data_IF_308955903829
#
_entry.id   IF_308955903829
#
_cell.length_a   1.000
_cell.length_b   1.000
_cell.length_c   1.000
_cell.angle_alpha   90.00
_cell.angle_beta   90.00
_cell.angle_gamma   90.00
#
_symmetry.space_group_name_H-M   'P 1'
#
loop_
_entity.id
_entity.type
_entity.pdbx_description
1 polymer ?
#
# COMPACT_ATOMS: atom_id res chain seq x y z
N UNK A 1 15.68 -39.24 -61.06
CA UNK A 1 16.48 -38.75 -59.43
C UNK A 1 16.34 -37.26 -59.30
N UNK A 2 15.27 -36.24 -59.56
CA UNK A 2 14.96 -34.92 -59.36
C UNK A 2 14.52 -34.48 -58.34
N UNK A 3 15.32 -33.47 -57.62
CA UNK A 3 15.03 -33.24 -56.47
C UNK A 3 14.57 -31.75 -56.50
N UNK A 4 13.16 -31.51 -55.96
CA UNK A 4 12.90 -29.95 -56.17
C UNK A 4 13.05 -28.77 -55.21
N UNK A 5 13.44 -27.88 -55.81
CA UNK A 5 14.29 -26.15 -55.77
C UNK A 5 13.50 -25.62 -54.51
N UNK A 6 13.66 -25.36 -53.44
CA UNK A 6 12.52 -24.93 -52.68
C UNK A 6 12.73 -23.39 -52.47
N UNK A 7 12.25 -22.54 -52.85
CA UNK A 7 12.02 -21.04 -53.06
C UNK A 7 11.71 -20.39 -51.22
N UNK A 8 13.30 -20.15 -50.80
CA UNK A 8 13.11 -19.11 -49.55
C UNK A 8 12.02 -17.42 -50.11
N UNK A 9 10.85 -17.34 -49.37
CA UNK A 9 10.73 -16.20 -48.97
C UNK A 9 11.04 -15.48 -47.89
N UNK A 10 12.00 -14.73 -48.12
CA UNK A 10 12.29 -13.61 -47.16
C UNK A 10 11.42 -12.59 -46.42
N UNK A 11 10.91 -13.45 -45.47
CA UNK A 11 10.33 -12.41 -44.09
C UNK A 11 11.01 -11.35 -43.89
N UNK A 12 10.30 -10.15 -44.50
CA UNK A 12 10.85 -9.19 -43.83
C UNK A 12 9.91 -8.91 -42.40
N UNK A 13 11.10 -9.18 -41.48
CA UNK A 13 10.65 -8.69 -39.89
C UNK A 13 11.15 -6.94 -39.97
N UNK A 14 9.81 -6.39 -39.65
CA UNK A 14 9.92 -5.01 -39.21
C UNK A 14 10.15 -5.33 -37.95
N UNK A 15 11.58 -4.96 -37.93
CA UNK A 15 11.78 -4.24 -35.98
C UNK A 15 11.04 -3.10 -36.04
N UNK A 16 9.56 -3.20 -35.37
CA UNK A 16 9.31 -2.45 -34.36
C UNK A 16 9.86 -2.22 -33.31
N UNK A 17 10.56 -0.54 -33.22
CA UNK A 17 11.46 0.06 -32.34
C UNK A 17 10.42 0.11 -31.46
N UNK A 18 11.10 0.53 -30.21
CA UNK A 18 10.48 1.03 -29.03
C UNK A 18 9.51 2.48 -29.09
N UNK A 19 8.88 2.28 -29.25
CA UNK A 19 7.87 4.23 -29.24
C UNK A 19 8.51 4.43 -28.05
N UNK A 20 9.93 5.26 -27.74
CA UNK A 20 9.40 6.86 -27.09
C UNK A 20 7.73 7.40 -27.07
N UNK A 21 7.35 7.29 -26.49
CA UNK A 21 6.13 8.11 -25.67
C UNK A 21 6.81 9.53 -25.17
N UNK A 22 7.03 10.40 -26.17
CA UNK A 22 7.25 12.04 -25.84
C UNK A 22 5.68 12.34 -24.52
N UNK A 23 5.87 12.39 -23.72
CA UNK A 23 4.52 12.73 -23.03
C UNK A 23 4.55 14.22 -22.77
N UNK A 24 5.72 15.07 -23.21
CA UNK A 24 5.86 16.40 -23.42
C UNK A 24 4.84 17.14 -24.50
N UNK A 25 4.20 16.67 -25.48
CA UNK A 25 3.55 16.80 -26.46
C UNK A 25 1.80 16.30 -26.48
N UNK A 26 1.88 15.83 -24.78
CA UNK A 26 0.62 15.34 -24.66
C UNK A 26 -0.50 16.24 -24.76
N UNK A 27 -1.82 16.47 -25.06
CA UNK A 27 -2.85 17.40 -25.13
C UNK A 27 -3.21 17.76 -23.65
N UNK A 28 -2.71 17.13 -22.42
CA UNK A 28 -3.24 17.81 -21.39
C UNK A 28 -2.10 18.17 -20.75
N UNK A 29 -0.80 18.36 -21.45
CA UNK A 29 0.34 18.77 -20.68
C UNK A 29 0.27 20.29 -20.20
N UNK A 30 -0.74 20.93 -21.20
CA UNK A 30 -1.38 22.62 -20.72
C UNK A 30 -1.67 22.46 -19.08
N UNK A 31 -3.08 21.61 -18.98
CA UNK A 31 -3.45 21.02 -17.79
C UNK A 31 -2.48 21.15 -16.47
N UNK A 32 -1.26 20.01 -16.88
CA UNK A 32 -0.73 19.95 -16.07
C UNK A 32 0.46 21.00 -16.03
N UNK A 33 0.90 21.48 -16.65
CA UNK A 33 1.86 23.21 -16.37
C UNK A 33 0.58 24.16 -15.41
N UNK A 34 -0.23 25.03 -15.86
CA UNK A 34 -1.28 25.48 -15.29
C UNK A 34 -1.53 25.18 -13.85
N UNK A 35 -1.95 24.03 -13.51
CA UNK A 35 -1.70 23.31 -12.77
C UNK A 35 -0.71 23.63 -11.35
N UNK A 36 0.62 23.26 -12.17
CA UNK A 36 1.83 23.63 -11.72
C UNK A 36 2.14 25.17 -11.14
N UNK A 37 2.32 26.02 -12.03
CA UNK A 37 2.24 27.37 -12.04
C UNK A 37 0.83 27.56 -11.10
N UNK A 38 -0.41 27.48 -10.92
CA UNK A 38 -1.36 28.51 -10.31
C UNK A 38 -1.08 27.56 -8.67
N UNK A 39 -1.01 26.18 -8.37
CA UNK A 39 -1.00 25.71 -7.22
C UNK A 39 -0.34 25.48 -6.62
N UNK A 40 0.83 25.46 -7.22
CA UNK A 40 2.36 25.47 -6.69
C UNK A 40 3.70 26.27 -6.77
N UNK A 41 3.08 27.43 -7.42
CA UNK A 41 3.87 28.25 -7.84
C UNK A 41 4.95 27.96 -8.67
N UNK A 42 5.00 26.81 -9.97
CA UNK A 42 6.11 26.84 -10.26
C UNK A 42 6.44 28.44 -11.70
N UNK A 43 7.55 28.50 -11.61
CA UNK A 43 8.20 29.77 -12.16
C UNK A 43 8.50 29.19 -14.28
N UNK A 44 8.40 30.48 -15.01
CA UNK A 44 8.31 29.97 -16.26
C UNK A 44 9.69 28.40 -16.74
N UNK A 45 10.94 28.88 -15.74
CA UNK A 45 12.30 28.10 -15.87
C UNK A 45 11.49 26.88 -15.73
N UNK A 46 10.77 26.58 -14.44
CA UNK A 46 10.38 24.89 -13.74
C UNK A 46 9.95 24.13 -14.45
N UNK A 47 8.95 25.26 -15.30
CA UNK A 47 7.56 24.68 -16.08
C UNK A 47 8.42 23.73 -17.27
N UNK A 48 9.27 24.53 -17.66
CA UNK A 48 10.05 24.03 -18.87
C UNK A 48 10.88 22.59 -18.51
N UNK A 49 11.61 22.94 -17.21
CA UNK A 49 12.18 21.56 -16.18
C UNK A 49 11.15 20.23 -16.66
N UNK A 50 9.70 20.91 -16.06
CA UNK A 50 8.80 20.05 -16.25
C UNK A 50 8.52 19.08 -17.92
N UNK A 51 8.86 20.24 -18.96
CA UNK A 51 8.70 19.57 -20.10
C UNK A 51 9.31 18.57 -20.35
N UNK A 52 10.88 18.93 -19.98
CA UNK A 52 11.80 18.56 -20.20
C UNK A 52 12.14 17.13 -19.54
N UNK A 53 11.27 16.91 -18.60
CA UNK A 53 11.14 15.15 -17.80
C UNK A 53 10.14 14.84 -18.55
N UNK A 54 9.35 15.25 -18.88
CA UNK A 54 8.29 14.53 -19.61
C UNK A 54 8.58 14.47 -21.11
N UNK A 55 9.50 15.28 -21.50
CA UNK A 55 10.16 14.26 -22.84
C UNK A 55 10.90 13.46 -22.42
N UNK A 56 11.72 12.93 -21.64
CA UNK A 56 12.51 12.32 -21.13
C UNK A 56 11.83 10.50 -20.63
N UNK A 57 10.49 11.18 -19.80
CA UNK A 57 10.03 9.56 -19.53
C UNK A 57 9.71 8.78 -20.51
N UNK A 58 9.56 7.32 -19.92
CA UNK A 58 9.54 6.19 -20.65
C UNK A 58 7.56 5.49 -20.28
N UNK A 59 7.57 5.70 -21.64
CA UNK A 59 5.66 5.20 -21.62
C UNK A 59 6.33 3.37 -20.59
N UNK A 60 5.43 2.68 -20.11
CA UNK A 60 5.36 1.80 -19.37
C UNK A 60 3.77 0.69 -20.07
N UNK A 61 4.35 0.50 -21.47
CA UNK A 61 2.88 -0.24 -22.00
C UNK A 61 2.47 -1.42 -21.18
N UNK A 62 3.36 -2.23 -20.34
CA UNK A 62 2.50 -3.47 -19.86
C UNK A 62 1.80 -3.29 -18.71
N UNK A 63 2.33 -2.08 -18.05
CA UNK A 63 1.21 -1.43 -16.95
C UNK A 63 -0.77 -1.07 -17.47
N UNK A 64 -0.34 -0.48 -18.91
CA UNK A 64 -1.81 0.16 -19.29
C UNK A 64 -2.43 -1.55 -19.98
N UNK A 65 -1.83 -2.44 -20.46
CA UNK A 65 -2.01 -3.57 -21.08
C UNK A 65 -2.73 -4.06 -19.67
N UNK A 66 -1.68 -4.47 -18.49
CA UNK A 66 -2.50 -5.55 -17.31
C UNK A 66 -3.58 -4.73 -16.81
N UNK A 67 -3.86 -3.31 -17.11
CA UNK A 67 -4.73 -3.11 -16.19
C UNK A 67 -6.58 -3.11 -17.37
N UNK A 68 -6.57 -2.86 -18.94
CA UNK A 68 -6.90 -3.30 -19.39
C UNK A 68 -7.42 -4.88 -19.80
N UNK A 69 -6.56 -5.79 -19.41
CA UNK A 69 -6.80 -6.81 -19.77
C UNK A 69 -7.01 -8.09 -18.66
N UNK A 70 -6.49 -7.72 -17.36
CA UNK A 70 -6.11 -8.30 -15.76
C UNK A 70 -8.39 -8.53 -15.72
N UNK A 71 -8.16 -9.90 -15.78
CA UNK A 71 -9.46 -10.42 -15.23
C UNK A 71 -9.40 -10.13 -14.01
N UNK A 72 -10.27 -9.88 -13.05
CA UNK A 72 -10.25 -9.57 -11.41
C UNK A 72 -9.89 -11.10 -10.94
N UNK A 73 -8.52 -11.10 -11.10
CA UNK A 73 -8.00 -12.55 -10.26
C UNK A 73 -8.52 -11.88 -9.13
N UNK A 74 -9.84 -13.15 -8.65
CA UNK A 74 -10.09 -13.36 -7.04
C UNK A 74 -8.76 -14.36 -6.39
N UNK A 75 -7.74 -13.80 -5.74
CA UNK A 75 -7.07 -15.13 -5.15
C UNK A 75 -8.26 -15.07 -3.76
N UNK A 76 -7.80 -16.47 -3.02
CA UNK A 76 -9.01 -16.84 -2.15
C UNK A 76 -7.48 -16.33 -1.07
N UNK A 77 -8.53 -15.88 0.52
CA UNK A 77 -7.25 -15.72 1.48
C UNK A 77 -6.52 -16.69 2.06
N UNK A 78 -7.10 -18.00 1.47
CA UNK A 78 -5.69 -18.83 1.48
C UNK A 78 -4.66 -18.20 0.40
N UNK A 79 -4.23 -18.01 -0.31
CA UNK A 79 -3.38 -17.53 -1.20
C UNK A 79 -2.83 -16.55 -0.99
N UNK A 80 -3.89 -15.64 -0.65
CA UNK A 80 -3.10 -14.07 -0.15
C UNK A 80 -2.04 -14.03 0.98
N UNK A 81 -2.82 -14.92 1.77
CA UNK A 81 -2.18 -14.99 3.13
C UNK A 81 -0.74 -15.69 3.28
N UNK A 82 -0.39 -16.26 1.87
CA UNK A 82 1.29 -17.14 2.07
C UNK A 82 2.14 -15.69 2.21
N UNK A 83 1.53 -14.20 2.05
CA UNK A 83 2.26 -13.40 2.33
C UNK A 83 3.16 -13.08 3.64
N UNK A 84 2.41 -14.19 4.24
CA UNK A 84 2.60 -14.12 5.91
C UNK A 84 3.39 -15.26 6.28
N UNK A 85 4.49 -15.13 5.59
CA UNK A 85 5.54 -16.19 5.76
C UNK A 85 6.44 -16.14 7.33
N UNK A 86 7.19 -17.22 7.67
CA UNK A 86 7.66 -17.49 8.94
C UNK A 86 9.10 -16.61 8.37
N UNK A 87 9.78 -16.32 7.04
CA UNK A 87 10.75 -15.58 7.29
C UNK A 87 10.44 -13.96 6.93
N UNK A 88 9.33 -13.13 6.80
CA UNK A 88 8.89 -12.05 7.17
C UNK A 88 8.59 -11.62 8.54
N UNK A 89 8.15 -12.78 9.44
CA UNK A 89 7.49 -12.67 10.61
C UNK A 89 9.24 -12.46 11.09
N UNK A 90 10.45 -13.70 10.87
CA UNK A 90 11.49 -13.60 11.59
C UNK A 90 12.24 -11.65 11.46
N UNK A 91 11.66 -11.23 10.23
CA UNK A 91 12.57 -10.09 9.41
C UNK A 91 11.47 -8.70 10.15
N UNK A 92 10.47 -9.21 10.55
CA UNK A 92 9.67 -8.21 11.33
C UNK A 92 10.15 -7.99 12.94
N UNK A 93 10.58 -9.13 13.62
CA UNK A 93 11.11 -9.12 14.76
C UNK A 93 12.39 -8.44 14.78
N UNK A 94 13.40 -8.45 13.83
CA UNK A 94 14.90 -8.40 13.64
C UNK A 94 14.64 -6.53 13.48
N UNK A 95 14.00 -5.98 12.17
CA UNK A 95 13.41 -4.82 11.97
C UNK A 95 13.26 -4.36 13.61
N UNK A 96 12.23 -4.69 14.60
CA UNK A 96 11.97 -4.20 15.29
C UNK A 96 13.09 -3.55 16.27
N UNK A 97 13.91 -4.89 16.86
CA UNK A 97 15.22 -5.07 17.54
C UNK A 97 16.04 -3.70 16.91
N UNK A 98 16.31 -3.83 15.43
CA UNK A 98 17.56 -2.96 15.09
C UNK A 98 16.81 -1.55 15.51
N UNK A 99 15.46 -0.95 14.91
CA UNK A 99 14.74 -0.14 15.12
C UNK A 99 14.04 0.67 15.76
N UNK A 100 14.46 -0.28 16.96
CA UNK A 100 13.92 -0.24 18.69
C UNK A 100 13.14 1.20 18.95
N UNK A 101 14.24 1.96 19.08
CA UNK A 101 13.99 3.64 19.57
C UNK A 101 13.25 4.33 18.58
N UNK A 102 12.86 3.96 17.02
CA UNK A 102 12.45 4.80 16.82
C UNK A 102 10.64 4.62 16.63
N UNK A 103 10.55 2.87 16.77
CA UNK A 103 9.11 2.28 16.58
C UNK A 103 9.03 2.72 18.23
N UNK A 104 9.61 2.96 19.37
CA UNK A 104 9.54 3.18 20.80
C UNK A 104 8.58 4.53 20.63
N UNK A 105 9.42 5.52 19.87
CA UNK A 105 8.94 6.89 19.97
C UNK A 105 7.55 7.04 18.86
N UNK A 106 7.67 5.98 17.60
CA UNK A 106 6.57 6.47 17.07
C UNK A 106 5.08 5.70 18.02
N UNK A 107 5.46 4.63 18.57
CA UNK A 107 3.96 4.44 19.98
C UNK A 107 4.00 4.98 20.57
N UNK A 108 5.08 6.30 21.32
CA UNK A 108 4.79 7.66 22.18
C UNK A 108 3.76 8.10 21.49
N UNK A 109 4.37 8.57 20.17
CA UNK A 109 4.23 10.16 20.12
C UNK A 109 2.38 9.86 19.19
N UNK A 110 2.33 8.72 18.36
CA UNK A 110 0.96 8.12 17.90
C UNK A 110 0.30 7.38 18.22
N UNK A 111 0.53 6.42 18.98
CA UNK A 111 -0.30 5.08 19.77
C UNK A 111 -0.03 4.26 19.01
N UNK A 112 0.34 3.94 17.51
CA UNK A 112 0.18 2.98 17.08
C UNK A 112 1.49 1.75 17.16
N UNK A 113 0.89 0.70 18.04
CA UNK A 113 1.97 -0.30 18.28
C UNK A 113 3.50 -0.34 16.78
N UNK A 114 4.42 -0.90 17.52
CA UNK A 114 5.47 -1.41 16.91
C UNK A 114 5.71 -2.82 15.59
N UNK A 115 4.91 -3.60 16.32
CA UNK A 115 4.41 -4.81 15.34
C UNK A 115 3.01 -4.16 13.89
N UNK A 116 2.21 -3.31 14.51
CA UNK A 116 1.35 -2.76 13.31
C UNK A 116 2.05 -1.76 12.43
N UNK A 117 3.07 -0.96 12.90
CA UNK A 117 4.16 -0.26 12.07
C UNK A 117 5.04 -1.35 11.17
N UNK A 118 5.51 -2.42 11.56
CA UNK A 118 6.05 -3.33 11.18
C UNK A 118 4.91 -4.14 10.30
N UNK A 119 4.33 -4.31 10.38
CA UNK A 119 2.98 -5.22 9.50
C UNK A 119 2.87 -4.45 8.28
N UNK A 120 2.86 -3.26 8.46
CA UNK A 120 2.57 -2.11 7.04
C UNK A 120 4.20 -2.31 6.12
N UNK A 121 5.24 -2.52 6.64
CA UNK A 121 6.31 -2.56 5.99
C UNK A 121 6.55 -3.98 5.79
N UNK A 122 6.33 -4.53 6.51
CA UNK A 122 6.66 -5.84 5.45
C UNK A 122 5.55 -6.32 4.34
N UNK A 123 4.22 -6.16 4.62
CA UNK A 123 3.65 -5.97 3.55
C UNK A 123 4.11 -5.53 2.12
N UNK A 124 4.67 -4.26 2.56
CA UNK A 124 4.37 -3.11 1.49
C UNK A 124 5.71 -3.59 0.97
N UNK A 125 6.78 -3.58 1.30
CA UNK A 125 8.39 -3.51 0.79
C UNK A 125 9.37 -4.42 1.32
N UNK A 126 8.92 -5.63 2.35
CA UNK A 126 9.61 -6.61 2.94
C UNK A 126 10.96 -5.54 3.98
N UNK A 127 10.07 -4.89 4.94
CA UNK A 127 10.65 -3.88 6.12
C UNK A 127 12.11 -3.03 5.14
N UNK A 128 11.48 -2.38 3.76
CA UNK A 128 12.49 -1.11 3.20
C UNK A 128 13.49 -1.88 2.23
N UNK A 129 13.08 -3.59 1.65
CA UNK A 129 14.29 -4.53 1.16
C UNK A 129 13.58 -4.53 -0.53
N UNK A 130 12.35 -4.01 -0.75
CA UNK A 130 11.91 -4.01 -1.80
C UNK A 130 11.00 -2.63 -2.31
N UNK A 131 11.23 -1.57 -2.83
CA UNK A 131 10.80 -0.49 -2.49
C UNK A 131 10.93 -0.20 -3.83
N UNK A 132 10.60 -1.35 -4.77
CA UNK A 132 10.19 -0.64 -5.90
C UNK A 132 11.41 -0.45 -7.08
N UNK A 133 11.74 -0.46 -8.23
CA UNK A 133 12.87 0.06 -8.72
C UNK A 133 12.66 0.43 -10.62
N UNK A 134 11.24 0.93 -11.17
CA UNK A 134 10.27 1.85 -11.49
C UNK A 134 10.66 3.28 -11.43
N UNK A 135 11.14 3.93 -12.33
CA UNK A 135 10.97 5.67 -12.27
C UNK A 135 10.03 5.89 -11.74
N UNK A 136 9.57 6.83 -10.76
CA UNK A 136 8.15 7.17 -10.56
C UNK A 136 7.91 8.32 -11.30
N UNK A 137 8.27 8.97 -11.77
CA UNK A 137 8.01 9.72 -13.33
C UNK A 137 7.72 9.16 -14.44
N UNK A 138 7.69 7.56 -15.02
CA UNK A 138 7.62 6.97 -15.77
C UNK A 138 6.36 5.69 -15.56
N UNK A 139 6.23 6.01 -14.65
CA UNK A 139 4.75 5.07 -13.51
C UNK A 139 3.66 6.14 -14.01
N UNK A 140 4.20 7.60 -13.48
CA UNK A 140 2.80 8.54 -12.94
C UNK A 140 2.60 8.92 -14.39
N UNK A 141 3.70 9.61 -15.41
CA UNK A 141 2.95 9.54 -16.33
C UNK A 141 2.84 8.93 -17.05
N UNK A 142 2.92 7.07 -17.51
CA UNK A 142 1.99 6.51 -18.02
C UNK A 142 0.81 6.47 -17.97
N UNK A 143 0.88 6.47 -16.53
CA UNK A 143 -0.58 5.99 -15.62
C UNK A 143 -1.63 7.61 -16.02
N UNK A 144 -1.17 8.13 -15.31
CA UNK A 144 -1.71 9.88 -15.44
C UNK A 144 -1.89 10.24 -16.85
N UNK A 145 -1.83 10.16 -18.05
CA UNK A 145 -2.22 10.16 -19.14
C UNK A 145 -2.80 9.30 -19.76
N UNK A 146 -2.60 7.59 -19.70
CA UNK A 146 -3.15 6.71 -20.28
C UNK A 146 -3.75 5.72 -19.62
N UNK A 147 -4.20 5.83 -18.21
CA UNK A 147 -4.75 4.74 -17.61
C UNK A 147 -6.06 5.28 -17.85
N UNK A 148 -6.67 3.65 -18.15
CA UNK A 148 -8.67 3.69 -18.66
C UNK A 148 -9.27 3.96 -17.59
N UNK A 149 -9.18 3.81 -15.98
CA UNK A 149 -10.32 4.40 -15.51
C UNK A 149 -9.80 5.40 -15.04
N UNK A 150 -8.64 5.01 -14.23
CA UNK A 150 -7.68 6.23 -13.33
C UNK A 150 -7.25 7.19 -13.76
N UNK A 151 -7.12 7.60 -14.54
CA UNK A 151 -6.14 8.82 -15.35
C UNK A 151 -6.06 9.92 -14.37
N UNK A 152 -7.61 10.42 -13.89
CA UNK A 152 -7.14 11.46 -12.92
C UNK A 152 -6.85 11.56 -11.83
N UNK A 153 -6.86 10.17 -11.16
CA UNK A 153 -6.26 10.36 -10.01
C UNK A 153 -4.57 10.18 -9.91
N UNK A 154 -4.15 9.39 -10.92
CA UNK A 154 -2.62 9.50 -11.39
C UNK A 154 -1.60 10.47 -11.55
N UNK A 155 -2.70 11.36 -12.65
CA UNK A 155 -2.34 12.86 -13.08
C UNK A 155 -2.58 13.66 -11.76
N UNK A 156 -2.95 13.77 -10.77
CA UNK A 156 -2.77 14.48 -9.84
C UNK A 156 -1.59 14.06 -8.82
N UNK A 157 -1.40 12.74 -9.12
CA UNK A 157 -0.47 12.31 -8.30
C UNK A 157 0.72 12.57 -9.08
N UNK A 158 1.16 12.56 -10.60
CA UNK A 158 2.08 13.50 -11.33
C UNK A 158 2.67 15.03 -11.36
N UNK A 159 1.33 15.47 -10.74
CA UNK A 159 1.55 16.96 -10.24
C UNK A 159 1.93 17.12 -8.87
N UNK A 160 1.58 16.41 -7.93
CA UNK A 160 2.17 16.36 -6.90
C UNK A 160 3.52 15.59 -6.75
N UNK A 161 3.78 15.26 -7.42
CA UNK A 161 4.94 14.42 -7.62
C UNK A 161 6.34 15.08 -8.65
N UNK A 162 5.74 16.31 -9.10
CA UNK A 162 6.80 17.51 -9.59
C UNK A 162 6.70 18.59 -8.22
N UNK A 163 5.65 18.69 -8.05
CA UNK A 163 5.74 19.93 -6.72
C UNK A 163 6.93 19.23 -5.87
N UNK A 164 7.16 17.64 -5.36
CA UNK A 164 7.69 16.99 -4.31
C UNK A 164 9.18 16.95 -4.85
N UNK A 165 9.31 16.70 -6.22
CA UNK A 165 10.73 17.03 -6.75
C UNK A 165 11.39 18.43 -6.44
N UNK A 166 10.71 19.23 -6.75
CA UNK A 166 11.22 20.62 -6.47
C UNK A 166 11.30 21.20 -4.80
N UNK A 167 10.50 20.73 -4.28
CA UNK A 167 10.66 20.73 -2.47
C UNK A 167 11.66 20.32 -1.92
N UNK A 168 12.70 18.90 -2.91
CA UNK A 168 13.88 18.23 -2.28
C UNK A 168 15.03 18.52 -3.05
N UNK A 169 14.65 19.82 -4.36
CA UNK A 169 15.54 19.92 -5.18
C UNK A 169 16.43 18.62 -5.80
N UNK A 170 15.62 17.64 -6.34
CA UNK A 170 15.81 16.35 -7.07
C UNK A 170 15.53 16.52 -8.29
N UNK A 171 15.79 15.94 -9.14
CA UNK A 171 15.70 15.38 -10.70
C UNK A 171 14.40 14.47 -10.22
N UNK A 172 13.50 15.00 -11.30
CA UNK A 172 12.29 14.13 -11.49
C UNK A 172 12.51 12.99 -11.70
N UNK A 173 13.69 12.58 -12.78
CA UNK A 173 14.38 10.83 -13.14
C UNK A 173 14.76 10.20 -12.46
N UNK A 174 14.83 10.88 -10.87
CA UNK A 174 16.01 9.98 -9.75
C UNK A 174 14.85 9.16 -9.09
N UNK A 175 14.18 9.37 -8.81
CA UNK A 175 12.72 8.63 -7.81
C UNK A 175 12.40 7.47 -8.17
N UNK A 176 12.68 6.20 -7.57
CA UNK A 176 12.98 5.36 -7.87
C UNK A 176 11.66 4.44 -7.13
N UNK A 177 10.18 3.69 -7.34
CA UNK A 177 9.00 3.08 -6.71
C UNK A 177 8.61 1.81 -7.61
N UNK A 178 7.54 1.81 -7.20
CA UNK A 178 6.33 0.71 -7.54
C UNK A 178 5.86 1.26 -9.06
N UNK A 179 5.21 0.34 -9.33
CA UNK A 179 4.79 0.51 -10.99
C UNK A 179 3.25 1.35 -10.46
N UNK A 180 2.86 1.72 -9.54
CA UNK A 180 1.77 2.54 -9.65
C UNK A 180 2.52 3.98 -9.26
N UNK A 181 3.77 4.46 -8.77
CA UNK A 181 4.32 5.46 -8.56
C UNK A 181 4.53 5.69 -7.25
N UNK A 182 3.97 4.64 -5.82
CA UNK A 182 4.62 4.70 -4.42
C UNK A 182 6.05 4.65 -4.37
N UNK A 183 6.52 5.14 -3.19
CA UNK A 183 7.71 5.59 -3.06
C UNK A 183 8.46 4.85 -1.68
N UNK A 184 9.33 4.61 -1.44
CA UNK A 184 10.45 4.43 -0.37
C UNK A 184 9.89 3.08 0.35
N UNK A 185 10.13 2.96 1.56
CA UNK A 185 9.83 1.46 2.26
C UNK A 185 8.83 2.15 2.72
N UNK A 186 7.64 3.45 2.49
CA UNK A 186 6.03 2.99 3.19
C UNK A 186 5.11 3.25 2.03
N UNK A 187 6.27 3.02 0.69
CA UNK A 187 5.09 3.04 -0.28
C UNK A 187 3.83 4.17 -0.44
N UNK A 188 4.40 5.27 0.14
CA UNK A 188 3.76 6.61 -0.07
C UNK A 188 3.55 7.21 -1.73
N UNK A 189 2.64 7.09 -2.19
CA UNK A 189 2.00 8.01 -3.41
C UNK A 189 2.55 9.71 -3.05
N UNK A 190 2.72 10.50 -3.77
CA UNK A 190 3.51 11.51 -4.11
C UNK A 190 2.86 12.60 -3.08
N UNK A 191 1.38 12.69 -3.12
CA UNK A 191 0.28 13.48 -2.23
C UNK A 191 0.30 12.97 -0.72
N UNK A 192 0.62 11.35 -0.32
CA UNK A 192 0.68 11.18 0.52
C UNK A 192 2.12 11.52 1.17
N UNK A 193 3.03 11.54 0.83
CA UNK A 193 4.65 12.20 0.81
C UNK A 193 4.57 13.53 1.17
N UNK A 194 3.88 14.63 0.47
CA UNK A 194 3.87 15.66 0.49
C UNK A 194 2.96 16.07 2.32
N UNK A 195 1.82 15.51 2.31
CA UNK A 195 1.15 15.79 3.42
C UNK A 195 1.93 14.80 4.90
N UNK A 196 1.92 13.90 4.86
CA UNK A 196 2.31 13.14 5.84
C UNK A 196 3.78 12.69 6.11
N UNK A 197 4.34 13.11 5.11
CA UNK A 197 6.10 12.21 5.59
C UNK A 197 6.63 12.88 7.06
N UNK A 198 7.15 12.64 7.36
CA UNK A 198 7.74 13.34 8.85
C UNK A 198 9.49 12.72 8.30
N UNK A 199 10.36 14.34 8.73
CA UNK A 199 11.90 14.03 9.64
C UNK A 199 11.90 13.25 10.53
N UNK A 200 11.67 12.20 10.52
CA UNK A 200 11.69 11.35 12.20
C UNK A 200 12.88 10.78 13.02
N UNK A 201 13.41 11.10 12.30
CA UNK A 201 15.27 11.01 12.91
C UNK A 201 15.83 12.16 12.89
N UNK A 202 15.32 13.38 12.20
CA UNK A 202 15.58 14.71 12.57
C UNK A 202 16.71 15.43 11.79
N UNK A 203 17.23 14.65 10.93
CA UNK A 203 18.35 14.73 9.58
C UNK A 203 17.89 16.17 9.08
N UNK A 204 16.73 16.40 9.28
CA UNK A 204 16.76 17.97 8.22
C UNK A 204 15.73 17.45 6.78
N UNK A 205 15.51 15.95 6.39
CA UNK A 205 15.16 15.43 5.49
C UNK A 205 14.02 14.34 5.80
N UNK A 206 12.91 14.31 4.78
CA UNK A 206 11.77 13.71 4.77
C UNK A 206 12.24 12.43 4.24
N UNK A 207 13.20 11.61 4.14
CA UNK A 207 13.68 10.26 3.40
C UNK A 207 12.59 8.93 3.77
N UNK A 208 11.96 8.61 2.83
CA UNK A 208 11.15 7.53 3.06
C UNK A 208 11.93 6.07 2.91
N UNK A 209 13.03 6.31 1.79
CA UNK A 209 13.58 4.92 1.70
C UNK A 209 15.07 4.44 3.17
N UNK A 210 15.25 5.82 4.37
CA UNK A 210 15.25 5.37 5.06
C UNK A 210 13.92 4.92 6.31
N UNK A 211 14.60 4.23 7.31
CA UNK A 211 13.27 3.16 8.07
C UNK A 211 13.10 4.06 9.02
N UNK A 212 13.66 5.15 10.00
CA UNK A 212 13.30 6.23 10.68
C UNK A 212 12.17 6.81 10.05
N UNK A 213 11.92 7.88 9.26
CA UNK A 213 10.97 8.24 8.49
C UNK A 213 9.85 7.39 8.29
N UNK A 214 10.08 6.54 7.27
CA UNK A 214 9.08 5.63 6.77
C UNK A 214 8.18 5.37 7.91
N UNK A 215 8.76 4.70 9.45
CA UNK A 215 8.79 4.73 10.43
C UNK A 215 7.27 5.40 10.86
N UNK A 216 8.09 6.86 11.33
CA UNK A 216 7.31 8.09 11.89
C UNK A 216 6.03 8.30 10.98
N UNK A 217 5.95 8.04 9.75
CA UNK A 217 5.71 8.47 8.72
C UNK A 217 4.29 7.43 8.66
N UNK A 218 4.59 6.46 8.35
CA UNK A 218 3.52 5.09 8.49
C UNK A 218 2.39 5.77 9.66
N UNK A 219 2.98 5.92 10.80
CA UNK A 219 2.77 5.83 12.22
C UNK A 219 1.58 7.43 12.21
N UNK A 220 1.88 8.29 11.42
CA UNK A 220 1.44 9.61 11.05
C UNK A 220 0.44 9.51 10.46
N UNK A 221 0.45 9.05 9.16
CA UNK A 221 -0.44 8.15 8.07
C UNK A 221 -1.63 7.79 8.95
N UNK A 222 -1.78 6.73 9.59
CA UNK A 222 -2.58 5.95 10.52
C UNK A 222 -3.63 6.22 11.67
N UNK A 223 -2.85 8.33 11.84
CA UNK A 223 -3.69 8.72 13.22
C UNK A 223 -4.06 10.07 12.07
N UNK A 224 -3.46 10.64 10.98
CA UNK A 224 -3.44 11.73 10.85
C UNK A 224 -4.24 11.54 8.90
N UNK A 225 -3.75 10.67 8.50
CA UNK A 225 -4.74 11.03 7.21
C UNK A 225 -6.19 10.68 6.73
N UNK A 226 -6.83 10.15 7.96
CA UNK A 226 -8.53 10.59 7.64
C UNK A 226 -8.63 10.59 8.87
N UNK A 227 -9.60 11.37 9.81
CA UNK A 227 -10.07 11.66 10.94
C UNK A 227 -11.01 11.00 10.99
N UNK A 228 -11.90 10.75 10.30
CA UNK A 228 -13.31 9.92 10.45
C UNK A 228 -12.76 8.45 10.48
N UNK A 229 -11.80 7.94 10.44
CA UNK A 229 -10.73 6.79 10.46
C UNK A 229 -9.79 6.40 11.05
N UNK A 230 -9.46 7.62 12.01
CA UNK A 230 -8.01 7.85 12.71
C UNK A 230 -8.04 6.83 13.79
N UNK A 231 -6.83 6.45 13.64
CA UNK A 231 -5.98 5.41 14.70
C UNK A 231 -6.49 5.16 16.16
N UNK A 232 -7.13 4.62 16.96
CA UNK A 232 -7.52 4.48 18.18
C UNK A 232 -6.31 4.32 18.72
N UNK A 233 -5.54 4.93 20.14
CA UNK A 233 -4.80 4.25 20.74
C UNK A 233 -5.23 3.16 22.02
N UNK A 234 -4.61 2.09 21.88
CA UNK A 234 -5.28 0.81 22.71
C UNK A 234 -6.30 -0.32 22.51
N UNK A 235 -7.20 0.85 21.44
CA UNK A 235 -8.11 -0.14 20.72
C UNK A 235 -7.61 -1.25 19.93
N UNK A 236 -8.56 -2.64 20.27
CA UNK A 236 -7.98 -3.50 19.03
C UNK A 236 -8.60 -3.51 17.67
N UNK A 237 -7.53 -4.28 16.93
CA UNK A 237 -7.59 -4.00 15.22
C UNK A 237 -8.85 -4.98 14.57
N UNK A 238 -8.66 -5.75 15.24
CA UNK A 238 -9.62 -7.44 14.73
C UNK A 238 -9.33 -8.76 16.12
N UNK A 239 -10.69 -9.38 15.94
CA UNK A 239 -11.11 -10.06 17.01
C UNK A 239 -11.86 -11.62 16.15
N UNK A 240 -10.94 -12.86 16.53
CA UNK A 240 -10.96 -14.13 16.08
C UNK A 240 -13.01 -13.76 16.00
N UNK A 241 -13.84 -14.54 14.86
CA UNK A 241 -14.79 -14.70 15.22
C UNK A 241 -15.13 -16.34 14.65
N UNK A 242 -15.85 -17.08 15.24
CA UNK A 242 -16.50 -18.34 14.83
C UNK A 242 -18.20 -18.38 14.36
N UNK A 243 -18.80 -18.97 13.52
CA UNK A 243 -20.06 -19.17 13.41
C UNK A 243 -20.21 -20.02 15.13
N UNK A 244 -21.77 -19.73 15.38
CA UNK A 244 -22.17 -20.08 16.55
C UNK A 244 -23.25 -21.01 15.63
N UNK A 245 -23.64 -21.09 14.45
CA UNK A 245 -24.39 -22.14 13.44
C UNK A 245 -23.99 -23.02 12.43
N UNK A 246 -24.78 -22.97 11.43
CA UNK A 246 -23.99 -22.98 10.10
C UNK A 246 -23.86 -22.33 9.23
N UNK A 247 -24.67 -20.55 9.64
CA UNK A 247 -24.23 -19.78 8.29
C UNK A 247 -24.34 -18.26 8.98
N UNK A 248 -24.49 -17.04 8.90
CA UNK A 248 -24.47 -15.95 8.83
C UNK A 248 -25.92 -15.83 8.99
N UNK A 249 -26.27 -14.74 9.56
CA UNK A 249 -27.60 -14.58 9.13
C UNK A 249 -27.83 -13.82 7.67
N UNK A 250 -28.91 -14.07 7.35
CA UNK A 250 -29.04 -13.90 6.26
C UNK A 250 -29.07 -12.06 6.00
N UNK A 251 -28.24 -11.69 4.53
CA UNK A 251 -28.03 -10.30 4.80
C UNK A 251 -27.47 -9.64 5.42
N UNK A 252 -26.36 -10.37 6.45
CA UNK A 252 -25.58 -9.84 7.21
C UNK A 252 -24.56 -8.98 6.20
N UNK A 253 -23.96 -7.81 6.14
CA UNK A 253 -22.77 -7.31 5.47
C UNK A 253 -21.63 -7.84 5.83
N UNK A 254 -20.71 -7.91 5.10
CA UNK A 254 -19.58 -8.62 5.69
C UNK A 254 -18.19 -7.80 4.07
N UNK A 255 -17.13 -7.63 4.58
CA UNK A 255 -16.32 -6.52 3.83
C UNK A 255 -16.94 -5.43 3.80
N UNK A 256 -17.13 -4.73 4.30
CA UNK A 256 -17.87 -3.52 4.40
C UNK A 256 -16.22 -2.29 4.51
N UNK A 257 -16.29 -0.92 4.00
CA UNK A 257 -15.44 -0.39 4.53
C UNK A 257 -15.34 0.60 5.85
N UNK A 258 -16.52 0.39 6.54
CA UNK A 258 -16.68 0.97 7.59
C UNK A 258 -17.45 -0.30 8.71
N UNK A 259 -17.78 0.47 9.75
CA UNK A 259 -18.27 -0.64 10.70
C UNK A 259 -19.77 -0.33 10.80
N UNK A 260 -20.34 -1.85 10.95
CA UNK A 260 -22.43 -1.87 10.91
C UNK A 260 -23.14 -2.13 11.45
N UNK A 261 -22.43 -2.72 12.68
CA UNK A 261 -23.25 -3.45 13.67
C UNK A 261 -22.39 -3.13 15.33
N UNK A 262 -23.02 -3.30 16.33
CA UNK A 262 -22.72 -3.12 17.76
C UNK A 262 -22.07 -4.71 17.96
N UNK A 263 -21.23 -4.63 19.01
CA UNK A 263 -20.74 -5.91 19.49
C UNK A 263 -22.02 -7.01 20.02
N UNK A 264 -22.76 -6.39 20.57
CA UNK A 264 -24.20 -7.08 21.27
C UNK A 264 -24.84 -7.45 20.13
N UNK A 265 -25.19 -6.91 18.90
CA UNK A 265 -25.87 -7.59 17.52
C UNK A 265 -25.02 -9.12 17.19
N UNK A 266 -23.80 -9.46 17.91
CA UNK A 266 -23.05 -10.42 16.92
C UNK A 266 -23.51 -12.16 17.21
N UNK A 267 -24.24 -12.17 18.40
CA UNK A 267 -25.04 -13.30 18.83
C UNK A 267 -26.42 -13.68 17.83
N UNK A 268 -26.95 -12.78 17.45
CA UNK A 268 -28.06 -12.20 16.26
C UNK A 268 -27.76 -12.74 15.02
N UNK A 269 -26.46 -12.22 15.22
CA UNK A 269 -25.78 -12.63 13.64
C UNK A 269 -24.89 -13.83 13.04
N UNK A 270 -25.14 -14.70 14.55
CA UNK A 270 -24.75 -16.14 14.13
C UNK A 270 -23.74 -15.76 14.57
N UNK A 271 -22.28 -14.89 15.70
CA UNK A 271 -21.15 -15.18 15.36
C UNK A 271 -21.05 -14.65 17.07
N UNK A 272 -20.02 -15.83 17.40
CA UNK A 272 -19.75 -15.32 18.71
C UNK A 272 -17.78 -14.97 18.25
N UNK A 273 -17.44 -14.11 19.64
CA UNK A 273 -15.81 -13.88 19.32
C UNK A 273 -15.49 -14.66 20.88
N UNK A 274 -14.04 -14.86 20.28
CA UNK A 274 -13.11 -15.08 21.64
C UNK A 274 -12.90 -14.68 22.82
N UNK A 275 -12.78 -13.09 22.49
CA UNK A 275 -12.43 -12.42 23.38
C UNK A 275 -14.12 -11.72 23.37
N UNK A 276 -14.67 -11.37 24.52
CA UNK A 276 -15.61 -10.82 25.30
C UNK A 276 -15.21 -9.14 24.65
N UNK A 277 -16.22 -8.01 23.73
CA UNK A 277 -16.25 -7.19 23.31
C UNK A 277 -17.17 -5.90 24.08
N UNK A 278 -17.11 -4.69 24.35
CA UNK A 278 -17.84 -3.88 25.01
C UNK A 278 -19.44 -4.35 24.65
N UNK A 279 -20.28 -4.59 24.85
CA UNK A 279 -21.77 -4.19 24.30
C UNK A 279 -22.05 -3.24 23.06
N UNK A 280 -21.71 -2.13 23.36
CA UNK A 280 -21.91 -1.06 22.41
C UNK A 280 -20.39 -0.75 21.18
N UNK A 281 -19.92 -1.32 21.58
CA UNK A 281 -18.49 -1.15 20.50
C UNK A 281 -18.92 -1.75 19.47
N UNK A 282 -18.67 -0.43 18.29
CA UNK A 282 -19.23 -0.60 16.68
C UNK A 282 -18.49 -1.66 16.23
N UNK A 283 -18.44 -2.23 15.45
CA UNK A 283 -18.20 -3.37 14.68
C UNK A 283 -18.18 -3.57 13.21
N UNK A 284 -17.81 -4.40 12.09
CA UNK A 284 -18.21 -4.66 11.10
C UNK A 284 -17.24 -6.16 11.11
N UNK A 285 -18.03 -6.68 9.91
CA UNK A 285 -17.84 -8.42 9.86
C UNK A 285 -16.87 -8.77 8.29
N UNK A 286 -15.83 -9.23 8.91
CA UNK A 286 -15.10 -9.40 7.73
C UNK A 286 -15.26 -11.41 7.44
N UNK A 287 -15.56 -11.94 6.36
CA UNK A 287 -15.86 -13.02 5.44
C UNK A 287 -14.47 -13.26 4.61
N UNK A 288 -13.60 -13.95 5.12
CA UNK A 288 -12.39 -14.55 4.25
C UNK A 288 -12.41 -15.90 3.36
N UNK A 289 -12.55 -15.90 2.57
CA UNK A 289 -12.77 -17.30 1.36
C UNK A 289 -11.27 -18.20 1.21
N UNK A 290 -11.70 -19.02 1.83
CA UNK A 290 -10.81 -20.02 2.33
C UNK A 290 -10.08 -20.96 0.92
N UNK A 291 -9.56 -21.34 1.09
CA UNK A 291 -9.28 -22.67 -0.23
C UNK A 291 -10.41 -23.91 -0.36
N UNK A 292 -11.21 -24.32 -1.36
CA UNK A 292 -12.50 -25.30 -0.99
C UNK A 292 -13.44 -24.86 -0.54
N UNK A 293 -13.70 -23.39 -0.93
CA UNK A 293 -15.23 -23.09 -0.61
C UNK A 293 -15.04 -22.69 0.81
N UNK A 294 -14.24 -22.82 1.77
CA UNK A 294 -14.28 -22.72 3.31
C UNK A 294 -14.22 -20.79 3.71
N UNK A 295 -14.75 -20.25 4.91
CA UNK A 295 -15.12 -19.46 5.33
C UNK A 295 -14.44 -19.07 6.62
N UNK A 296 -13.36 -17.99 7.07
CA UNK A 296 -13.17 -18.10 7.94
C UNK A 296 -13.50 -16.60 8.28
N UNK A 297 -13.90 -15.74 9.60
CA UNK A 297 -14.97 -14.75 10.00
C UNK A 297 -14.10 -13.87 10.86
N UNK A 298 -13.71 -12.89 11.12
CA UNK A 298 -13.44 -11.90 11.83
C UNK A 298 -14.22 -10.64 12.27
N UNK A 299 -14.13 -10.25 13.38
CA UNK A 299 -14.87 -8.69 14.04
C UNK A 299 -14.03 -7.79 13.34
N UNK A 300 -13.96 -6.87 12.51
CA UNK A 300 -13.62 -5.88 12.62
C UNK A 300 -13.33 -4.52 13.29
N UNK A 301 -12.51 -4.03 14.07
CA UNK A 301 -12.66 -2.96 14.79
C UNK A 301 -12.03 -1.27 14.21
N UNK A 302 -12.25 -0.20 14.49
CA UNK A 302 -12.34 1.16 14.81
C UNK A 302 -10.54 1.18 13.61
N UNK A 303 -9.12 0.28 14.26
CA UNK A 303 -8.30 0.41 13.75
C UNK A 303 -8.18 -0.77 12.42
N UNK A 304 -8.58 -1.33 12.22
CA UNK A 304 -8.94 -1.93 11.12
C UNK A 304 -9.61 -1.02 9.72
N UNK A 305 -10.35 -0.11 10.52
CA UNK A 305 -10.77 0.98 9.19
C UNK A 305 -9.85 1.98 8.74
N UNK A 306 -8.53 1.83 10.16
CA UNK A 306 -7.80 3.16 9.78
C UNK A 306 -6.74 2.49 8.87
N UNK A 307 -6.19 1.20 9.02
CA UNK A 307 -5.33 0.25 8.00
C UNK A 307 -5.94 0.23 6.92
N UNK A 308 -7.54 -0.01 6.28
CA UNK A 308 -7.70 0.18 5.29
C UNK A 308 -7.78 1.72 4.51
N UNK A 309 -7.54 2.34 4.96
CA UNK A 309 -7.27 3.88 4.44
C UNK A 309 -5.60 3.61 3.42
N UNK A 310 -5.02 3.19 4.20
CA UNK A 310 -3.91 2.99 3.08
C UNK A 310 -3.98 1.99 2.30
N UNK A 311 -4.99 1.02 2.20
CA UNK A 311 -5.14 0.34 0.81
C UNK A 311 -6.48 -0.41 1.56
N UNK A 312 -7.69 0.36 0.60
CA UNK A 312 -9.43 -0.21 0.52
C UNK A 312 -9.49 -1.81 0.40
N UNK A 313 -8.37 -2.54 0.41
CA UNK A 313 -8.58 -3.90 0.22
C UNK A 313 -8.61 -5.16 1.25
N UNK A 314 -10.03 -5.41 1.98
CA UNK A 314 -10.07 -6.10 2.73
C UNK A 314 -8.74 -7.21 3.53
N UNK A 315 -8.67 -8.02 1.72
CA UNK A 315 -7.12 -9.10 2.20
C UNK A 315 -6.12 -8.10 2.45
N UNK A 316 -5.60 -7.04 2.03
CA UNK A 316 -4.51 -5.84 2.43
C UNK A 316 -4.48 -5.76 4.02
N UNK A 317 -5.83 -5.63 4.67
CA UNK A 317 -5.27 -4.67 6.26
C UNK A 317 -5.78 -5.93 6.66
N UNK A 318 -6.46 -6.90 6.24
CA UNK A 318 -6.06 -8.21 6.91
C UNK A 318 -4.67 -8.84 6.95
N UNK A 319 -4.07 -9.07 6.47
CA UNK A 319 -2.86 -9.17 5.88
C UNK A 319 -1.46 -8.60 6.87
N UNK A 320 -1.75 -6.82 6.70
CA UNK A 320 -0.90 -6.44 7.99
C UNK A 320 -1.76 -6.77 9.39
N UNK A 321 -2.77 -6.63 9.37
CA UNK A 321 -3.47 -6.91 10.99
C UNK A 321 -2.61 -8.77 11.51
N UNK A 322 -3.07 -9.26 10.57
CA UNK A 322 -2.30 -10.61 10.83
C UNK A 322 -1.02 -10.61 11.31
N UNK A 323 -0.44 -10.35 10.26
CA UNK A 323 1.41 -10.58 10.34
C UNK A 323 1.45 -9.57 11.67
N UNK A 324 1.07 -8.67 11.90
CA UNK A 324 1.13 -7.71 13.47
C UNK A 324 1.41 -8.38 14.28
N UNK A 325 0.06 -9.40 14.19
CA UNK A 325 -0.14 -10.12 15.54
C UNK A 325 0.74 -11.23 15.75
N UNK A 326 1.04 -11.89 14.42
CA UNK A 326 2.18 -13.07 14.12
C UNK A 326 3.40 -12.74 15.05
N UNK A 327 3.80 -11.37 14.91
CA UNK A 327 5.23 -10.84 15.48
C UNK A 327 5.03 -10.55 16.65
N UNK A 328 3.57 -10.00 17.40
CA UNK A 328 3.61 -9.83 18.71
C UNK A 328 3.66 -11.07 19.55
N UNK A 329 2.76 -12.13 18.91
CA UNK A 329 2.93 -13.52 19.57
C UNK A 329 4.15 -13.77 19.32
N UNK A 330 4.94 -14.21 18.25
CA UNK A 330 6.62 -14.43 18.61
C UNK A 330 7.53 -13.99 19.16
N UNK A 331 7.19 -12.88 19.85
CA UNK A 331 8.07 -11.63 20.47
C UNK A 331 7.72 -12.26 21.93
N UNK A 332 6.25 -12.53 22.05
CA UNK A 332 5.89 -13.09 23.64
C UNK A 332 6.59 -14.05 24.12
N UNK A 333 6.50 -14.96 22.65
CA UNK A 333 7.08 -16.47 23.23
C UNK A 333 8.41 -16.65 23.58
N UNK A 334 9.05 -15.95 22.95
CA UNK A 334 10.70 -15.42 23.02
C UNK A 334 11.43 -14.77 24.90
N UNK A 335 9.77 -14.00 24.65
CA UNK A 335 10.27 -13.20 26.58
C UNK A 335 9.45 -14.57 27.32
N UNK A 336 8.97 -15.24 27.50
CA UNK A 336 8.64 -16.33 28.25
C UNK A 336 10.19 -17.40 28.50
N UNK A 337 10.55 -17.34 27.31
CA UNK A 337 11.44 -18.58 26.79
C UNK A 337 12.94 -17.95 27.33
N UNK A 338 12.80 -16.87 28.34
CA UNK A 338 14.24 -16.20 28.59
C UNK A 338 13.87 -16.21 30.30
N UNK A 339 13.14 -16.07 30.54
CA UNK A 339 12.62 -15.83 31.89
C UNK A 339 12.93 -17.32 32.54
N UNK A 340 13.72 -17.38 33.49
CA UNK A 340 13.90 -18.47 34.05
C UNK A 340 13.02 -19.42 35.27
N UNK A 341 13.22 -20.42 35.21
CA UNK A 341 11.99 -21.30 35.97
C UNK A 341 12.35 -21.29 37.55
N UNK A 342 11.52 -20.62 37.84
CA UNK A 342 10.76 -19.92 39.22
C UNK A 342 11.00 -20.47 40.12
#
# INVERSE_FOLDING_TARGET
MAFPTIRCLALLLATAGPAFADYSGHPRVPELLDRLASEYGFSAAELEQVRSALANAQRLPQLVEQEQKAPEKTETWTQYARRIDATRIEQGIAVLHEHAAWFARAEEEYGVPPAMIAGVLGIETRYGRITGSVRVLDALSTQGFEHPSRHRYFFSELAEYFAFCRELDIAPTAPQGSYAGAMGAAQFMPSNYRRLAVDFDGDGRRDLWRLPDAIGSIARYLTEYDPSRAWRRGEPVIVAARLTGAHLAPGTPVNGRRVTHRAADLPALGLATEVALPPDTAVGIIELELDNDGREYWVALANFYSVMTYNPRVYYAMAVAQLARRIDEALLVARQAEEPPG
#
